data_IF_262583325887
#
_entry.id   IF_262583325887
#
_cell.length_a   1.000
_cell.length_b   1.000
_cell.length_c   1.000
_cell.angle_alpha   90.00
_cell.angle_beta   90.00
_cell.angle_gamma   90.00
#
_symmetry.space_group_name_H-M   'P 1'
#
loop_
_entity.id
_entity.type
_entity.pdbx_description
1 polymer ?
#
# COMPACT_ATOMS: atom_id res chain seq x y z
N UNK A 1 -17.20 8.66 26.40
CA UNK A 1 -16.08 8.40 25.19
C UNK A 1 -16.75 7.99 23.88
N UNK A 2 -17.20 8.96 23.88
CA UNK A 2 -18.25 8.57 22.03
C UNK A 2 -17.62 8.13 20.79
N UNK A 3 -17.52 7.03 20.92
CA UNK A 3 -16.92 6.25 19.31
C UNK A 3 -17.67 6.89 18.41
N UNK A 4 -16.74 7.31 17.59
CA UNK A 4 -16.74 8.49 16.17
C UNK A 4 -17.54 7.08 15.41
N UNK A 5 -18.63 6.95 14.99
CA UNK A 5 -19.26 6.12 14.06
C UNK A 5 -19.22 6.70 12.85
N UNK A 6 -17.89 6.51 12.79
CA UNK A 6 -16.86 6.86 11.24
C UNK A 6 -17.85 6.04 9.67
N UNK A 7 -18.41 6.74 9.29
CA UNK A 7 -19.20 6.78 8.37
C UNK A 7 -17.92 6.07 6.57
N UNK A 8 -17.60 5.35 7.40
CA UNK A 8 -16.34 4.62 6.34
C UNK A 8 -17.10 4.79 4.58
N UNK A 9 -18.06 4.59 4.57
CA UNK A 9 -18.98 4.65 3.19
C UNK A 9 -19.01 5.96 2.65
N UNK A 10 -19.01 6.96 3.32
CA UNK A 10 -19.76 7.89 2.35
C UNK A 10 -18.58 9.02 1.77
N UNK A 11 -17.10 8.63 1.96
CA UNK A 11 -15.98 9.35 1.53
C UNK A 11 -15.27 8.75 0.42
N UNK A 12 -14.88 7.80 0.82
CA UNK A 12 -13.41 6.96 0.26
C UNK A 12 -14.02 5.83 -0.82
N UNK A 13 -15.26 5.52 -0.82
CA UNK A 13 -16.17 4.70 -1.49
C UNK A 13 -17.46 5.01 -3.20
N UNK A 14 -16.33 5.40 -4.34
CA UNK A 14 -17.01 4.91 -5.50
C UNK A 14 -17.51 3.61 -5.84
N UNK A 15 -18.08 3.26 -5.41
CA UNK A 15 -18.76 1.93 -6.02
C UNK A 15 -18.80 1.64 -7.38
N UNK A 16 -18.00 0.80 -8.07
CA UNK A 16 -18.08 0.47 -9.02
C UNK A 16 -17.25 1.05 -10.70
N UNK A 17 -16.55 1.75 -9.92
CA UNK A 17 -15.38 2.40 -10.41
C UNK A 17 -13.97 1.52 -10.44
N UNK A 18 -13.43 1.82 -11.93
CA UNK A 18 -12.27 1.34 -12.32
C UNK A 18 -10.95 1.40 -11.25
N UNK A 19 -11.14 2.79 -10.60
CA UNK A 19 -10.18 2.95 -9.17
C UNK A 19 -10.62 1.55 -8.09
N UNK A 20 -11.92 2.03 -7.62
CA UNK A 20 -12.30 1.28 -6.60
C UNK A 20 -12.28 -0.49 -6.61
N UNK A 21 -12.18 -0.55 -8.13
CA UNK A 21 -11.68 -2.09 -8.04
C UNK A 21 -10.39 -2.69 -8.13
N UNK A 22 -9.35 -1.86 -8.58
CA UNK A 22 -8.00 -1.68 -8.83
C UNK A 22 -6.88 -1.54 -7.01
N UNK A 23 -8.05 -0.39 -6.42
CA UNK A 23 -7.63 -0.56 -4.61
C UNK A 23 -7.86 -1.80 -4.11
N UNK A 24 -9.21 -2.74 -4.04
CA UNK A 24 -9.58 -3.62 -3.73
C UNK A 24 -9.17 -4.60 -4.21
N UNK A 25 -8.21 -4.82 -5.22
CA UNK A 25 -7.21 -6.27 -5.68
C UNK A 25 -6.26 -5.69 -4.96
N UNK A 26 -5.47 -4.81 -4.97
CA UNK A 26 -4.27 -3.90 -4.22
C UNK A 26 -4.35 -4.30 -2.74
N UNK A 27 -5.76 -4.22 -2.11
CA UNK A 27 -6.51 -4.22 -0.37
C UNK A 27 -5.67 -5.55 -0.38
N UNK A 28 -6.25 -6.72 -1.11
CA UNK A 28 -6.16 -7.98 -0.61
C UNK A 28 -5.18 -8.91 -1.05
N UNK A 29 -4.04 -8.25 -1.90
CA UNK A 29 -2.98 -8.81 -1.94
C UNK A 29 -1.91 -8.60 -0.64
N UNK A 30 -2.06 -7.03 -0.39
CA UNK A 30 -1.30 -6.49 0.87
C UNK A 30 -2.15 -7.34 2.01
N UNK A 31 -2.93 -7.00 2.01
CA UNK A 31 -3.70 -8.07 3.67
C UNK A 31 -3.57 -9.17 3.29
N UNK A 32 -2.79 -9.33 3.07
CA UNK A 32 -1.90 -11.45 2.49
C UNK A 32 -3.08 -12.44 2.00
N UNK A 33 -4.28 -11.81 1.26
CA UNK A 33 -5.26 -13.15 0.23
C UNK A 33 -4.32 -13.93 -0.84
N UNK A 34 -4.09 -15.20 -0.20
CA UNK A 34 -3.71 -16.17 -1.38
C UNK A 34 -3.89 -15.93 -3.10
N UNK A 35 -5.44 -15.10 -2.93
CA UNK A 35 -5.68 -15.08 -4.29
C UNK A 35 -6.99 -13.76 -4.45
N UNK A 36 -6.47 -13.41 -5.67
CA UNK A 36 -7.45 -12.04 -5.82
C UNK A 36 -7.66 -12.27 -7.30
N UNK A 37 -8.81 -11.50 -7.70
CA UNK A 37 -9.40 -11.40 -9.03
C UNK A 37 -9.94 -10.74 -9.46
N UNK A 38 -9.74 -10.00 -10.61
CA UNK A 38 -11.12 -8.84 -11.39
C UNK A 38 -12.25 -9.70 -12.38
N UNK A 39 -13.24 -9.17 -11.35
CA UNK A 39 -14.66 -9.75 -11.87
C UNK A 39 -14.53 -9.45 -13.59
N UNK A 40 -15.39 -10.27 -14.18
CA UNK A 40 -15.83 -10.48 -15.75
C UNK A 40 -16.10 -8.91 -16.71
N UNK A 41 -15.51 -8.78 -17.60
CA UNK A 41 -15.93 -7.67 -18.50
C UNK A 41 -17.03 -7.71 -19.24
N UNK A 42 -17.95 -7.41 -19.82
CA UNK A 42 -18.39 -6.51 -19.65
C UNK A 42 -19.21 -6.32 -18.63
N UNK A 43 -19.46 -7.08 -17.73
CA UNK A 43 -20.59 -7.21 -16.64
C UNK A 43 -20.49 -6.67 -15.34
N UNK A 44 -20.07 -5.32 -15.54
CA UNK A 44 -19.47 -4.72 -14.52
C UNK A 44 -18.27 -4.72 -13.69
N UNK A 45 -17.13 -6.29 -14.02
CA UNK A 45 -15.78 -6.43 -13.75
C UNK A 45 -14.67 -5.28 -14.73
N UNK A 46 -13.53 -5.59 -14.02
CA UNK A 46 -12.51 -5.22 -15.47
C UNK A 46 -11.14 -6.40 -16.01
N UNK A 47 -11.63 -7.45 -15.74
CA UNK A 47 -11.46 -8.88 -16.51
C UNK A 47 -9.93 -8.55 -16.83
N UNK A 48 -9.56 -8.26 -17.97
CA UNK A 48 -7.82 -8.34 -18.31
C UNK A 48 -7.80 -7.09 -19.30
N UNK A 49 -8.69 -5.98 -18.71
CA UNK A 49 -8.70 -4.74 -19.19
C UNK A 49 -7.06 -3.97 -19.31
N UNK A 50 -7.04 -3.29 -19.75
CA UNK A 50 -5.89 -2.22 -19.87
C UNK A 50 -5.34 -1.97 -17.81
N UNK A 51 -6.47 -1.14 -17.44
CA UNK A 51 -6.21 -1.08 -16.12
C UNK A 51 -5.70 -2.14 -15.04
N UNK A 52 -6.61 -2.94 -15.55
CA UNK A 52 -6.32 -4.26 -15.04
C UNK A 52 -4.94 -5.06 -15.01
N UNK A 53 -4.42 -4.81 -16.08
CA UNK A 53 -2.85 -5.10 -16.42
C UNK A 53 -1.95 -4.22 -15.95
N UNK A 54 -2.32 -2.49 -15.56
CA UNK A 54 -1.07 -1.64 -15.07
C UNK A 54 -1.27 -2.16 -13.32
N UNK A 55 -2.55 -2.74 -12.97
CA UNK A 55 -2.31 -3.19 -11.75
C UNK A 55 -1.86 -4.30 -11.16
N UNK A 56 -1.75 -5.11 -12.38
CA UNK A 56 -1.06 -6.58 -12.03
C UNK A 56 0.50 -5.70 -12.31
N UNK A 57 1.26 -5.55 -13.06
CA UNK A 57 2.11 -5.01 -13.13
C UNK A 57 2.78 -3.89 -11.87
N UNK A 58 2.04 -3.27 -11.59
CA UNK A 58 2.22 -2.74 -10.12
C UNK A 58 2.49 -3.75 -9.30
N UNK A 59 1.55 -4.64 -8.97
CA UNK A 59 2.19 -5.93 -8.08
C UNK A 59 3.27 -6.82 -8.11
N UNK A 60 3.77 -6.88 -9.49
CA UNK A 60 4.69 -7.65 -10.48
C UNK A 60 5.91 -6.79 -9.91
N UNK A 61 6.08 -5.41 -9.83
CA UNK A 61 6.94 -4.37 -9.21
C UNK A 61 7.07 -4.48 -7.74
N UNK A 62 5.98 -4.61 -7.13
CA UNK A 62 5.80 -4.59 -5.95
C UNK A 62 6.70 -6.47 -5.47
N UNK A 63 6.27 -7.46 -5.94
CA UNK A 63 7.27 -8.31 -5.38
C UNK A 63 8.48 -8.58 -5.53
N UNK A 64 9.04 -7.48 -6.82
CA UNK A 64 10.91 -7.41 -7.50
C UNK A 64 10.86 -6.93 -6.27
N UNK A 65 10.61 -6.22 -4.85
CA UNK A 65 11.34 -5.59 -4.13
C UNK A 65 11.34 -6.58 -2.89
N UNK A 66 9.81 -6.90 -2.55
CA UNK A 66 9.27 -7.77 -1.12
C UNK A 66 8.97 -9.03 -1.48
N UNK A 67 9.32 -9.78 -0.70
CA UNK A 67 8.82 -10.66 -0.28
C UNK A 67 7.18 -10.82 0.33
N UNK A 68 6.61 -10.95 -0.37
CA UNK A 68 5.18 -11.05 0.45
C UNK A 68 4.82 -11.39 1.48
N UNK A 69 5.08 -12.90 1.50
CA UNK A 69 4.70 -14.10 2.40
C UNK A 69 5.46 -13.78 3.27
N UNK A 70 6.72 -13.15 3.51
CA UNK A 70 7.37 -12.94 4.59
C UNK A 70 6.81 -11.77 5.87
N UNK A 71 5.42 -11.16 5.48
CA UNK A 71 4.88 -10.49 5.45
C UNK A 71 3.60 -10.40 6.83
N UNK A 72 3.16 -9.44 7.52
CA UNK A 72 2.06 -9.66 8.63
C UNK A 72 1.65 -8.32 8.37
N UNK A 73 0.46 -8.49 8.76
CA UNK A 73 -0.49 -7.19 9.11
C UNK A 73 0.05 -5.95 10.25
N UNK A 74 0.10 -5.19 10.06
CA UNK A 74 1.42 -4.00 10.86
C UNK A 74 0.78 -3.13 10.95
N UNK A 75 -0.48 -2.53 10.96
CA UNK A 75 -1.04 -1.10 11.11
C UNK A 75 -1.04 -0.76 12.95
N UNK A 76 -0.45 -1.50 13.42
CA UNK A 76 -0.69 -1.04 14.82
C UNK A 76 1.09 -0.27 14.87
N UNK A 77 2.11 -0.37 13.96
CA UNK A 77 3.16 0.41 13.61
C UNK A 77 3.17 1.84 12.86
N UNK A 78 1.99 2.10 12.59
CA UNK A 78 1.36 3.43 11.93
C UNK A 78 0.35 4.32 12.85
N UNK A 79 0.70 5.68 13.00
CA UNK A 79 0.45 6.59 13.81
C UNK A 79 -0.52 7.88 12.80
N UNK A 80 -1.00 8.59 13.54
CA UNK A 80 -1.02 10.08 12.93
C UNK A 80 -1.78 10.16 11.09
N UNK A 81 -2.42 8.95 10.80
CA UNK A 81 -2.74 8.39 9.50
C UNK A 81 -4.60 8.27 9.53
N UNK A 82 -4.98 8.79 8.11
CA UNK A 82 -6.57 8.74 8.36
C UNK A 82 -7.10 7.05 8.26
N UNK A 83 -7.92 6.55 9.13
CA UNK A 83 -7.97 5.48 9.70
C UNK A 83 -8.76 4.54 8.41
N UNK A 84 -8.49 3.72 7.95
CA UNK A 84 -9.25 2.86 6.69
C UNK A 84 -9.07 3.52 5.77
N UNK A 85 -7.86 3.98 5.32
CA UNK A 85 -7.13 4.96 3.88
C UNK A 85 -6.02 4.13 3.97
N UNK A 86 -5.35 4.18 5.19
CA UNK A 86 -3.86 3.34 4.78
C UNK A 86 -3.53 1.96 5.24
N UNK A 87 -3.24 1.01 4.90
CA UNK A 87 -2.91 -0.50 5.13
C UNK A 87 -1.02 -0.37 5.21
N UNK A 88 -0.68 -1.48 6.24
CA UNK A 88 0.42 -1.86 6.29
C UNK A 88 0.30 -3.04 6.41
N UNK A 89 1.57 -3.85 6.00
CA UNK A 89 2.07 -5.01 6.08
C UNK A 89 3.78 -4.99 5.91
N UNK A 90 4.48 -5.74 7.24
CA UNK A 90 5.30 -5.38 7.50
C UNK A 90 5.98 -6.77 8.28
N UNK A 91 7.89 -6.57 7.98
CA UNK A 91 8.26 -7.82 8.64
C UNK A 91 9.56 -7.27 9.51
N UNK A 92 9.20 -6.54 10.72
CA UNK A 92 9.78 -5.62 11.24
C UNK A 92 11.45 -5.70 11.56
N UNK A 93 12.08 -4.53 10.80
CA UNK A 93 13.62 -4.47 10.64
C UNK A 93 14.10 -5.34 9.19
N UNK A 94 13.33 -5.37 8.34
CA UNK A 94 13.31 -5.91 6.81
C UNK A 94 12.49 -5.53 6.05
N UNK A 95 11.87 -5.42 6.07
CA UNK A 95 10.57 -4.92 4.62
C UNK A 95 8.79 -4.45 5.30
N UNK A 96 8.76 -3.55 4.69
CA UNK A 96 7.40 -2.70 4.66
C UNK A 96 6.42 -2.52 3.69
N UNK A 97 5.34 -2.60 3.23
CA UNK A 97 4.65 -2.32 2.28
C UNK A 97 3.28 -1.97 3.12
N UNK A 98 3.24 -0.33 2.50
CA UNK A 98 2.21 0.67 2.18
C UNK A 98 1.57 0.52 1.58
N UNK A 99 -0.01 0.67 1.71
CA UNK A 99 -1.17 1.01 0.26
C UNK A 99 -1.79 2.50 0.98
N UNK A 100 -1.76 3.56 0.50
CA UNK A 100 -2.55 4.26 0.69
C UNK A 100 -3.93 4.40 -0.77
N UNK A 101 -4.83 4.38 -0.37
CA UNK A 101 -6.22 4.18 -1.34
C UNK A 101 -6.10 5.91 -2.06
N UNK A 102 -5.95 6.74 -1.36
CA UNK A 102 -5.83 8.64 -2.19
C UNK A 102 -4.58 9.16 -1.58
N UNK A 103 -3.96 10.27 -1.80
CA UNK A 103 -3.22 10.61 -0.74
C UNK A 103 -3.50 10.93 0.48
N UNK A 104 -2.25 11.37 0.94
CA UNK A 104 -2.22 11.67 2.64
C UNK A 104 -0.57 11.13 3.42
N UNK A 105 -0.94 10.93 4.70
CA UNK A 105 0.37 11.05 5.18
C UNK A 105 0.29 9.86 6.26
N UNK A 106 1.28 9.14 7.14
CA UNK A 106 0.94 7.94 8.25
C UNK A 106 2.53 8.71 8.90
N UNK A 107 2.65 8.03 10.06
CA UNK A 107 3.61 8.07 10.82
C UNK A 107 3.95 6.54 11.03
N UNK A 108 5.12 6.17 10.83
CA UNK A 108 5.70 5.08 10.24
C UNK A 108 6.70 5.02 11.79
N UNK A 109 6.63 3.85 12.49
CA UNK A 109 7.45 3.56 13.94
C UNK A 109 8.76 2.40 13.57
N UNK A 110 9.85 3.19 13.47
CA UNK A 110 10.57 2.58 13.21
C UNK A 110 12.14 2.63 14.22
N UNK A 111 11.51 3.04 15.18
CA UNK A 111 12.17 3.05 16.59
C UNK A 111 13.20 2.15 16.95
N UNK A 112 12.35 0.64 17.15
CA UNK A 112 13.40 -0.60 17.05
C UNK A 112 14.30 -0.96 16.25
N UNK A 113 14.16 -0.37 14.79
CA UNK A 113 14.71 -1.06 13.63
C UNK A 113 16.19 -0.38 13.28
N UNK A 114 17.04 -0.64 13.31
CA UNK A 114 18.52 -0.28 12.73
C UNK A 114 18.81 -0.24 11.27
N UNK A 115 19.17 0.22 10.93
CA UNK A 115 20.07 0.83 9.74
C UNK A 115 19.24 1.57 8.81
N UNK A 116 19.91 1.60 7.48
CA UNK A 116 18.86 2.54 6.40
C UNK A 116 18.03 1.82 5.60
N UNK A 117 16.86 2.37 5.29
CA UNK A 117 15.83 1.60 4.45
C UNK A 117 15.86 1.99 2.86
N UNK A 118 15.92 1.47 2.07
CA UNK A 118 15.08 1.77 0.43
C UNK A 118 13.70 2.24 1.06
N UNK A 119 13.16 3.20 0.05
CA UNK A 119 11.63 3.36 -0.20
C UNK A 119 11.71 3.85 -1.29
N UNK A 120 10.26 3.29 -2.04
CA UNK A 120 10.05 2.63 -3.71
C UNK A 120 8.41 2.92 -3.97
N UNK A 121 8.21 3.84 -4.42
CA UNK A 121 6.97 4.31 -4.69
C UNK A 121 6.47 3.59 -5.86
N UNK A 122 5.09 3.00 -6.21
CA UNK A 122 4.45 2.48 -6.94
C UNK A 122 3.19 3.55 -7.40
N UNK A 123 2.91 3.65 -8.20
CA UNK A 123 1.05 4.36 -8.42
C UNK A 123 0.47 2.62 -8.96
N UNK A 124 -0.72 2.69 -7.97
CA UNK A 124 -1.72 1.59 -8.60
C UNK A 124 -2.37 1.55 -9.72
N UNK A 125 -2.75 2.60 -9.88
CA UNK A 125 -3.56 2.69 -11.40
C UNK A 125 -2.31 2.67 -12.40
N UNK A 126 -1.67 3.32 -12.10
CA UNK A 126 -0.37 3.87 -13.69
C UNK A 126 0.38 2.11 -13.81
N UNK A 127 0.59 1.93 -12.50
CA UNK A 127 1.67 0.53 -12.06
C UNK A 127 3.18 1.23 -12.49
N UNK A 128 3.70 2.64 -12.52
CA UNK A 128 4.42 3.14 -13.23
C UNK A 128 5.19 3.46 -11.47
N UNK A 129 6.77 3.57 -12.00
CA UNK A 129 7.24 3.75 -10.60
C UNK A 129 7.31 5.08 -9.94
N UNK A 130 7.25 5.22 -8.67
CA UNK A 130 7.51 6.85 -7.94
C UNK A 130 8.85 7.64 -7.62
N UNK A 131 8.54 8.00 -6.98
CA UNK A 131 10.11 8.80 -6.08
C UNK A 131 10.49 7.57 -5.59
N UNK A 132 12.27 7.50 -5.48
CA UNK A 132 12.90 6.47 -4.32
C UNK A 132 13.42 7.08 -3.37
N UNK A 133 13.63 6.94 -2.58
CA UNK A 133 14.39 7.62 -1.36
C UNK A 133 15.19 7.07 -0.08
N UNK A 134 15.97 6.96 0.51
CA UNK A 134 16.29 6.70 1.62
C UNK A 134 15.79 6.86 3.13
N UNK A 135 15.49 6.18 3.91
CA UNK A 135 15.24 6.75 5.15
C UNK A 135 16.04 5.86 6.25
N UNK A 136 15.95 6.50 7.57
CA UNK A 136 17.23 5.48 8.48
C UNK A 136 16.04 5.42 9.75
N UNK A 137 16.47 4.12 10.11
CA UNK A 137 15.47 3.75 11.47
C UNK A 137 15.72 4.35 12.20
N UNK A 138 15.55 4.22 13.96
CA UNK A 138 15.64 4.00 14.88
C UNK A 138 14.94 5.43 15.81
N UNK A 139 13.55 5.96 14.90
CA UNK A 139 12.67 7.12 15.25
C UNK A 139 11.44 6.71 14.31
N UNK A 140 10.60 7.59 14.71
CA UNK A 140 9.36 7.57 13.66
C UNK A 140 9.47 8.42 12.90
N UNK A 141 8.74 7.87 11.31
CA UNK A 141 9.08 8.84 9.97
C UNK A 141 7.95 9.10 9.44
N UNK A 142 8.09 10.56 8.81
CA UNK A 142 6.23 10.50 8.88
C UNK A 142 6.63 10.38 6.83
N UNK A 143 5.63 9.59 6.30
CA UNK A 143 5.24 9.28 5.35
C UNK A 143 4.55 9.84 4.84
N UNK A 144 4.61 10.56 3.27
CA UNK A 144 3.56 11.30 2.20
C UNK A 144 3.75 10.91 0.82
N UNK A 145 2.91 10.53 0.47
CA UNK A 145 2.43 9.88 -0.95
C UNK A 145 2.67 11.50 -1.67
N UNK A 146 3.38 11.10 -3.01
CA UNK A 146 3.59 12.16 -3.87
C UNK A 146 2.82 12.62 -4.38
N UNK A 147 1.13 12.37 -4.32
CA UNK A 147 0.47 13.09 -4.89
C UNK A 147 -1.27 12.63 -4.54
N UNK A 148 -1.99 13.15 -4.60
CA UNK A 148 -3.74 12.59 -4.08
C UNK A 148 -4.10 11.31 -4.49
N UNK A 149 -3.15 10.71 -5.83
CA UNK A 149 -3.61 8.96 -5.92
C UNK A 149 -3.43 8.22 -5.42
N UNK A 150 -3.71 6.88 -6.03
CA UNK A 150 -3.34 5.61 -4.88
C UNK A 150 -1.77 5.09 -5.42
N UNK A 151 -1.32 5.08 -3.81
CA UNK A 151 -0.09 4.27 -3.95
C UNK A 151 0.19 3.30 -3.18
N UNK A 152 0.97 2.35 -3.85
CA UNK A 152 1.80 1.14 -3.08
C UNK A 152 3.20 1.79 -2.79
N UNK A 153 3.51 1.22 -1.29
CA UNK A 153 4.88 2.11 -0.92
C UNK A 153 5.76 0.25 -0.53
N UNK A 154 6.81 0.34 -0.87
CA UNK A 154 8.38 -0.78 -0.12
C UNK A 154 9.05 0.22 0.32
N UNK A 155 9.39 -0.17 1.55
CA UNK A 155 10.28 0.27 2.12
C UNK A 155 11.21 -1.26 2.74
N UNK A 156 12.25 -1.50 2.41
CA UNK A 156 13.72 -2.39 1.88
C UNK A 156 14.78 -2.36 2.69
N UNK A 157 15.23 -3.27 3.81
CA UNK A 157 16.58 -2.52 4.76
C UNK A 157 17.28 -2.74 3.68
N UNK A 158 18.46 -1.57 3.59
CA UNK A 158 19.86 -2.17 3.30
C UNK A 158 20.61 -3.23 3.69
N UNK A 159 19.94 -4.42 2.92
CA UNK A 159 20.90 -5.36 3.60
C UNK A 159 21.93 -5.55 2.25
N UNK A 160 23.33 -5.26 3.08
CA UNK A 160 24.79 -5.76 2.37
C UNK A 160 24.72 -6.82 2.35
N UNK A 161 24.49 -7.49 1.06
CA UNK A 161 24.75 -9.11 0.93
C UNK A 161 26.35 -9.07 1.05
#
# INVERSE_FOLDING_TARGET
>A
MKRSVNNYHKRVWHRWTTESAVQRYVMNVVGGCASTRFHRDPIGGLGLTGPAQKCIKALRKLESLVEMWELSPGNDLLADYEDSKVFLSANPGKAYVLFFLEGGSANLNLADCKGDFNLKWINALTGEWGKATTITGGKKVKISTPDDGSWLLAIVSHTIN
#
